data_IF_738505931205
#
_entry.id   IF_738505931205
#
_cell.length_a   1.000
_cell.length_b   1.000
_cell.length_c   1.000
_cell.angle_alpha   90.00
_cell.angle_beta   90.00
_cell.angle_gamma   90.00
#
_symmetry.space_group_name_H-M   'P 1'
#
loop_
_entity.id
_entity.type
_entity.pdbx_description
1 polymer ?
#
# COMPACT_ATOMS: atom_id res chain seq x y z
N UNK A 1 2.39 7.83 -33.87
CA UNK A 1 1.52 8.52 -34.42
C UNK A 1 0.06 8.05 -33.70
N UNK A 2 -0.56 9.22 -33.16
CA UNK A 2 -1.79 8.92 -32.28
C UNK A 2 -1.33 8.48 -30.51
N UNK A 3 -1.67 9.54 -30.37
CA UNK A 3 -2.07 11.15 -30.09
C UNK A 3 -1.38 11.67 -28.67
N UNK A 4 -1.22 12.76 -28.63
CA UNK A 4 -1.26 13.33 -27.41
C UNK A 4 -2.98 13.50 -27.10
N UNK A 5 -2.56 13.31 -25.57
CA UNK A 5 -3.77 13.50 -24.60
C UNK A 5 -3.25 13.96 -23.09
N UNK A 6 -2.87 15.10 -22.59
CA UNK A 6 -3.07 15.96 -21.36
C UNK A 6 -1.85 15.24 -19.94
N UNK A 7 -1.00 16.61 -20.09
CA UNK A 7 -0.21 16.52 -18.61
C UNK A 7 -1.24 17.11 -17.78
N UNK A 8 -1.69 16.19 -16.83
CA UNK A 8 -2.79 16.91 -15.70
C UNK A 8 -1.10 17.22 -14.92
N UNK A 9 -1.24 18.43 -14.88
CA UNK A 9 0.20 19.02 -14.22
C UNK A 9 -0.66 19.58 -12.58
N UNK A 10 -0.34 18.16 -11.59
CA UNK A 10 -0.39 18.31 -10.39
C UNK A 10 0.95 17.98 -9.74
N UNK A 11 1.54 19.80 -9.28
CA UNK A 11 2.72 19.35 -8.22
C UNK A 11 2.87 19.17 -7.05
N UNK A 12 2.85 17.72 -6.86
CA UNK A 12 3.77 17.09 -5.27
C UNK A 12 5.31 17.47 -5.83
N UNK A 13 5.66 17.85 -4.93
CA UNK A 13 7.38 18.00 -4.70
C UNK A 13 7.82 16.85 -4.66
N UNK A 14 9.25 16.75 -5.61
CA UNK A 14 10.35 16.01 -5.02
C UNK A 14 10.28 14.47 -5.20
N UNK A 15 9.81 13.91 -6.47
CA UNK A 15 10.86 12.49 -6.97
C UNK A 15 10.79 12.32 -8.38
N UNK A 16 11.45 12.96 -9.07
CA UNK A 16 12.10 12.74 -9.90
C UNK A 16 13.13 11.48 -10.38
N UNK A 17 11.77 10.26 -10.34
CA UNK A 17 12.43 8.62 -11.34
C UNK A 17 12.43 8.77 -12.21
N UNK A 18 13.45 8.73 -12.75
CA UNK A 18 13.49 9.06 -14.61
C UNK A 18 14.01 7.62 -14.28
N UNK A 19 13.07 6.23 -14.46
CA UNK A 19 13.37 5.26 -14.51
C UNK A 19 12.52 4.82 -15.70
N UNK A 20 13.43 4.54 -17.13
CA UNK A 20 12.87 4.00 -17.81
C UNK A 20 13.18 2.50 -17.70
N UNK A 21 13.24 1.52 -17.10
CA UNK A 21 13.17 0.68 -16.75
C UNK A 21 11.67 -0.40 -17.17
N UNK A 22 11.52 -1.02 -18.11
CA UNK A 22 10.55 -2.06 -18.29
C UNK A 22 11.18 -3.48 -17.64
N UNK A 23 10.79 -3.06 -16.09
CA UNK A 23 11.00 -4.34 -15.32
C UNK A 23 9.68 -4.92 -14.53
N UNK A 24 9.12 -6.05 -14.70
CA UNK A 24 7.70 -6.66 -14.51
C UNK A 24 7.26 -6.65 -12.92
N UNK A 25 7.48 -5.10 -12.52
CA UNK A 25 6.75 -4.95 -11.08
C UNK A 25 5.22 -5.27 -11.49
N UNK A 26 4.23 -5.16 -9.83
CA UNK A 26 2.83 -4.98 -10.32
C UNK A 26 2.32 -3.75 -10.63
N UNK A 27 1.75 -3.05 -11.64
CA UNK A 27 1.10 -2.32 -11.98
C UNK A 27 0.45 -2.15 -11.41
N UNK A 28 0.12 -0.52 -10.80
CA UNK A 28 -1.26 0.18 -9.58
C UNK A 28 -2.46 -0.17 -10.21
N UNK A 29 -3.41 -0.80 -9.32
CA UNK A 29 -4.55 -0.98 -9.39
C UNK A 29 -5.54 0.49 -9.29
N UNK A 30 -6.55 0.52 -10.94
CA UNK A 30 -6.93 1.48 -11.04
C UNK A 30 -8.36 0.97 -11.26
N UNK A 31 -9.11 1.99 -10.51
CA UNK A 31 -10.53 2.53 -10.61
C UNK A 31 -11.47 3.35 -10.77
N UNK A 32 -12.84 3.62 -11.83
CA UNK A 32 -13.19 4.54 -11.98
C UNK A 32 -14.25 4.48 -10.71
N UNK A 33 -14.17 6.52 -10.26
CA UNK A 33 -14.55 6.53 -9.58
C UNK A 33 -15.64 7.13 -9.59
N UNK A 34 -17.19 6.44 -9.55
CA UNK A 34 -18.75 7.03 -10.36
C UNK A 34 -19.25 8.66 -10.05
N UNK A 35 -18.52 8.84 -8.16
CA UNK A 35 -18.97 10.05 -8.03
C UNK A 35 -18.40 11.51 -8.91
N UNK A 36 -16.96 11.56 -9.15
CA UNK A 36 -16.33 12.32 -9.67
C UNK A 36 -16.70 12.08 -11.17
N UNK A 37 -16.34 10.75 -11.61
CA UNK A 37 -16.13 9.93 -12.99
C UNK A 37 -14.64 10.17 -13.25
N UNK A 38 -13.29 9.99 -12.78
CA UNK A 38 -11.74 10.25 -12.56
C UNK A 38 -11.77 8.80 -12.12
N UNK A 39 -10.52 8.45 -13.45
CA UNK A 39 -9.69 7.22 -12.91
C UNK A 39 -8.43 7.47 -11.71
N UNK A 40 -9.17 6.92 -10.89
CA UNK A 40 -8.50 7.16 -9.52
C UNK A 40 -7.23 6.16 -9.35
N UNK A 41 -6.04 6.35 -8.61
CA UNK A 41 -5.28 4.39 -8.46
C UNK A 41 -5.90 4.39 -6.93
N UNK A 42 -5.99 3.13 -6.53
CA UNK A 42 -6.23 2.26 -4.98
C UNK A 42 -5.31 2.26 -4.47
N UNK A 43 -5.25 3.20 -2.99
CA UNK A 43 -3.88 2.62 -2.23
C UNK A 43 -4.36 1.61 -1.35
N UNK A 44 -3.80 0.06 -1.59
CA UNK A 44 -3.66 -0.76 -1.40
C UNK A 44 -2.73 -0.81 -0.03
N UNK A 45 -3.66 -1.17 1.08
CA UNK A 45 -2.83 -1.84 2.22
C UNK A 45 -1.86 -2.66 2.45
N UNK A 46 -0.80 -2.27 2.49
CA UNK A 46 0.90 -3.47 2.58
C UNK A 46 0.99 -3.12 1.37
N UNK A 47 0.50 -2.88 0.44
CA UNK A 47 1.24 -2.48 -1.00
C UNK A 47 2.43 -3.28 -1.65
N UNK A 48 3.73 -2.26 -0.76
CA UNK A 48 4.74 -2.58 -0.61
C UNK A 48 5.21 -3.88 -0.22
N UNK A 49 4.89 -4.35 1.25
CA UNK A 49 5.17 -5.72 1.23
C UNK A 49 4.74 -6.71 0.14
N UNK A 50 3.40 -6.27 -0.38
CA UNK A 50 2.70 -7.69 -1.34
C UNK A 50 3.38 -7.62 -2.76
N UNK A 51 4.20 -6.51 -3.33
CA UNK A 51 5.52 -5.93 -4.17
C UNK A 51 6.45 -7.13 -3.61
N UNK A 52 6.82 -6.88 -2.85
CA UNK A 52 8.03 -7.69 -2.63
C UNK A 52 7.85 -9.17 -1.92
N UNK A 53 7.16 -9.48 -1.37
CA UNK A 53 6.28 -10.99 -0.98
C UNK A 53 6.13 -11.40 -2.69
N UNK A 54 5.28 -10.94 -3.59
CA UNK A 54 5.06 -11.64 -4.77
C UNK A 54 5.88 -11.44 -5.81
N UNK A 55 6.75 -10.21 -6.11
CA UNK A 55 7.23 -9.59 -7.49
C UNK A 55 8.62 -10.37 -7.08
N UNK A 56 9.38 -10.55 -6.19
CA UNK A 56 11.05 -10.60 -5.59
C UNK A 56 11.17 -12.19 -5.64
N UNK A 57 12.09 -13.08 -6.04
CA UNK A 57 12.15 -14.82 -5.86
C UNK A 57 12.23 -14.46 -4.06
N UNK A 58 13.03 -13.47 -3.94
CA UNK A 58 13.23 -13.81 -2.23
C UNK A 58 12.00 -13.72 -1.22
N UNK A 59 11.19 -12.42 -1.78
CA UNK A 59 9.88 -12.37 -1.35
C UNK A 59 9.64 -13.96 -1.17
N UNK A 60 9.26 -14.60 -2.10
CA UNK A 60 8.97 -16.05 -2.24
C UNK A 60 9.67 -16.99 -1.89
N UNK A 61 10.75 -17.05 -1.71
CA UNK A 61 11.22 -18.07 -0.51
C UNK A 61 11.01 -17.67 0.99
N UNK A 62 10.83 -16.76 1.50
CA UNK A 62 10.53 -16.58 2.46
C UNK A 62 9.00 -16.72 2.67
N UNK A 63 7.96 -16.40 1.59
CA UNK A 63 6.87 -16.93 1.86
C UNK A 63 6.43 -18.55 2.06
N UNK A 64 6.99 -19.34 1.15
CA UNK A 64 7.51 -20.61 1.23
C UNK A 64 8.07 -21.42 3.12
N UNK A 65 9.39 -20.44 3.28
CA UNK A 65 9.97 -21.15 3.97
C UNK A 65 9.25 -20.72 5.76
N UNK A 66 8.86 -19.39 6.07
CA UNK A 66 8.45 -19.13 7.10
C UNK A 66 6.57 -18.42 7.42
N UNK A 67 6.65 -17.84 6.39
CA UNK A 67 5.29 -16.87 6.48
C UNK A 67 3.81 -18.08 6.60
N UNK A 68 3.96 -19.27 5.69
CA UNK A 68 3.22 -20.41 5.63
C UNK A 68 3.24 -21.11 7.23
N UNK A 69 3.40 -21.04 8.16
CA UNK A 69 4.36 -21.80 9.35
C UNK A 69 3.17 -21.50 10.14
N UNK A 70 2.27 -22.30 11.13
CA UNK A 70 1.41 -21.86 11.84
C UNK A 70 2.31 -21.14 13.08
N UNK A 71 3.58 -21.50 13.21
CA UNK A 71 4.27 -20.40 13.91
C UNK A 71 4.54 -19.05 13.70
N UNK A 72 4.36 -18.65 12.49
CA UNK A 72 4.85 -16.77 12.08
C UNK A 72 2.93 -16.72 12.20
N UNK A 73 2.25 -16.91 12.16
CA UNK A 73 0.79 -16.28 12.89
C UNK A 73 0.62 -15.88 14.25
N UNK A 74 1.00 -17.02 14.79
CA UNK A 74 1.18 -17.02 16.72
C UNK A 74 2.44 -15.75 17.06
N UNK A 75 3.40 -16.11 15.70
CA UNK A 75 4.20 -14.83 16.34
C UNK A 75 3.91 -13.25 16.27
N UNK A 76 3.05 -12.77 14.86
CA UNK A 76 2.96 -12.13 14.71
C UNK A 76 1.75 -11.56 14.69
N UNK A 77 0.40 -11.85 15.43
CA UNK A 77 -0.42 -12.08 16.28
C UNK A 77 -0.54 -11.56 17.65
N UNK A 78 0.94 -12.26 18.42
CA UNK A 78 1.70 -12.21 19.68
C UNK A 78 1.98 -10.37 19.57
N UNK A 79 3.05 -10.42 18.50
CA UNK A 79 3.54 -8.70 18.40
C UNK A 79 2.28 -8.02 18.18
N UNK A 80 1.53 -8.10 17.37
CA UNK A 80 0.32 -6.91 16.90
C UNK A 80 -0.79 -6.87 18.38
N UNK A 81 -0.86 -7.76 19.31
CA UNK A 81 -1.15 -7.77 20.81
C UNK A 81 -0.12 -7.12 21.64
N UNK A 82 1.09 -6.05 21.19
CA UNK A 82 1.41 -5.48 22.48
C UNK A 82 1.17 -3.92 22.23
N UNK A 83 0.30 -3.50 23.26
CA UNK A 83 0.36 -1.70 23.85
C UNK A 83 0.79 -1.04 22.68
N UNK A 84 1.87 -1.07 22.41
CA UNK A 84 2.55 0.07 21.46
C UNK A 84 2.16 -0.17 20.08
N UNK A 85 1.49 -1.38 19.76
CA UNK A 85 0.88 -1.00 18.25
C UNK A 85 -0.20 -0.35 18.06
N UNK A 86 -0.96 0.49 19.41
CA UNK A 86 -1.68 1.20 19.14
C UNK A 86 -0.71 3.13 18.60
N UNK A 87 0.21 2.87 18.31
CA UNK A 87 1.20 3.99 18.20
C UNK A 87 1.36 4.02 16.02
N UNK A 88 0.75 3.11 15.57
CA UNK A 88 0.59 2.57 14.58
C UNK A 88 -0.57 3.13 13.93
N UNK A 89 -1.59 3.58 14.43
CA UNK A 89 -2.81 4.11 14.72
C UNK A 89 -2.97 5.33 13.89
N UNK A 90 -2.16 6.39 14.45
CA UNK A 90 -2.04 7.86 13.73
C UNK A 90 -1.44 7.94 12.60
N UNK A 91 -0.39 7.45 12.48
CA UNK A 91 0.08 7.15 10.87
C UNK A 91 -0.75 6.48 9.93
N UNK A 92 -1.47 5.84 10.12
CA UNK A 92 -2.39 4.76 9.24
C UNK A 92 -3.63 5.73 9.06
N UNK A 93 -4.34 6.55 10.03
CA UNK A 93 -5.16 7.69 9.80
C UNK A 93 -4.57 8.56 8.58
N UNK A 94 -3.60 9.12 9.12
CA UNK A 94 -2.86 10.11 8.01
C UNK A 94 -2.28 9.44 6.43
N UNK A 95 -2.24 8.15 6.61
CA UNK A 95 -1.67 7.71 5.21
C UNK A 95 -2.56 7.60 4.45
N UNK A 96 -4.30 6.78 4.72
CA UNK A 96 -5.35 6.65 3.92
C UNK A 96 -6.48 7.94 4.28
N UNK A 97 -6.04 8.96 4.75
CA UNK A 97 -6.42 10.73 5.20
C UNK A 97 -7.94 10.09 5.57
N UNK A 98 -8.12 9.05 6.40
CA UNK A 98 -9.20 8.61 7.21
C UNK A 98 -9.65 9.95 8.51
N UNK A 99 -10.52 9.86 9.05
CA UNK A 99 -11.06 10.66 9.57
C UNK A 99 -11.48 9.68 11.68
N UNK A 100 -10.80 10.30 12.04
CA UNK A 100 -10.76 9.55 13.84
C UNK A 100 -12.02 9.49 14.08
N UNK A 101 -13.21 10.57 13.89
CA UNK A 101 -14.39 10.71 14.39
C UNK A 101 -15.07 10.05 13.71
N UNK A 102 -15.26 9.07 12.40
CA UNK A 102 -15.64 8.42 11.93
C UNK A 102 -15.81 7.00 12.32
N UNK A 103 -14.97 7.06 13.71
CA UNK A 103 -14.59 5.45 14.42
C UNK A 103 -15.33 5.69 15.94
N UNK A 104 -16.40 4.49 16.08
CA UNK A 104 -17.56 4.58 17.59
C UNK A 104 -16.48 4.41 18.48
N UNK A 105 -14.81 4.77 18.56
CA UNK A 105 -14.20 4.53 19.31
C UNK A 105 -13.15 5.53 19.18
N UNK A 106 -12.15 6.28 20.33
CA UNK A 106 -11.25 7.10 19.82
C UNK A 106 -10.14 5.99 19.62
N UNK A 107 -8.98 6.21 19.02
CA UNK A 107 -7.70 5.74 18.17
C UNK A 107 -6.80 5.87 19.62
N UNK A 108 -7.19 6.18 20.85
CA UNK A 108 -5.89 6.40 22.01
C UNK A 108 -6.34 4.82 22.97
#
# INVERSE_FOLDING_TARGET
MCEEDVMAQHEISNFKFLIRRHCGGVEPIKYLNRETGEMETEQVYGEGFLRWAYGNPLGKLALHSFVKRPFFSKWYGNRMNEAKTTEKIAPFLETYGLDAGDFEKSPD
#
